data_IF_438684193978
#
_entry.id   IF_438684193978
#
_cell.length_a   1.000
_cell.length_b   1.000
_cell.length_c   1.000
_cell.angle_alpha   90.00
_cell.angle_beta   90.00
_cell.angle_gamma   90.00
#
_symmetry.space_group_name_H-M   'P 1'
#
loop_
_entity.id
_entity.type
_entity.pdbx_description
1 polymer ?
#
# COMPACT_ATOMS: atom_id res chain seq x y z
N UNK A 1 -17.58 2.17 -14.52
CA UNK A 1 -17.76 1.84 -13.60
C UNK A 1 -18.86 1.39 -12.95
N UNK A 2 -20.41 0.73 -12.58
CA UNK A 2 -21.17 0.56 -11.57
C UNK A 2 -20.92 -0.11 -10.56
N UNK A 3 -21.01 0.33 -8.98
CA UNK A 3 -20.87 -0.87 -8.28
C UNK A 3 -21.97 -0.58 -7.27
N UNK A 4 -22.57 -1.71 -6.37
CA UNK A 4 -23.51 -2.00 -6.07
C UNK A 4 -23.03 -2.28 -4.16
N UNK A 5 -23.13 -1.21 -3.70
CA UNK A 5 -22.90 -1.41 -2.28
C UNK A 5 -24.34 -1.53 -1.31
N UNK A 6 -23.89 -3.09 -0.42
CA UNK A 6 -24.65 -3.86 0.67
C UNK A 6 -24.62 -3.25 1.83
N UNK A 7 -25.66 -3.44 2.65
CA UNK A 7 -25.73 -2.64 4.01
C UNK A 7 -25.20 -4.74 4.65
N UNK A 8 -24.55 -4.39 5.45
CA UNK A 8 -23.88 -5.61 6.61
C UNK A 8 -24.95 -5.37 7.29
N UNK A 9 -25.94 -6.80 7.26
CA UNK A 9 -25.97 -7.31 8.64
C UNK A 9 -25.91 -7.02 10.06
N UNK A 10 -26.66 -6.44 10.33
CA UNK A 10 -25.66 -6.49 12.38
C UNK A 10 -25.13 -5.76 12.28
N UNK A 11 -24.38 -5.01 11.78
CA UNK A 11 -23.89 -3.50 11.62
C UNK A 11 -22.14 -3.79 11.14
N UNK A 12 -20.94 -3.13 11.14
CA UNK A 12 -19.77 -3.11 11.20
C UNK A 12 -18.97 -3.50 12.11
N UNK A 13 -18.29 -4.04 12.91
CA UNK A 13 -17.26 -4.09 13.87
C UNK A 13 -16.23 -4.93 13.84
N UNK A 14 -15.34 -4.46 14.67
CA UNK A 14 -13.92 -5.45 14.54
C UNK A 14 -12.54 -5.07 14.75
N UNK A 15 -11.45 -5.21 14.76
CA UNK A 15 -10.12 -4.83 14.73
C UNK A 15 -9.59 -5.10 13.16
N UNK A 16 -9.20 -4.82 12.20
CA UNK A 16 -8.24 -4.83 11.38
C UNK A 16 -6.91 -4.47 11.28
N UNK A 17 -6.19 -4.76 10.78
CA UNK A 17 -4.28 -4.37 10.64
C UNK A 17 -4.86 -3.12 8.94
N UNK A 18 -4.76 -2.27 9.04
CA UNK A 18 -4.91 -1.35 7.88
C UNK A 18 -3.40 -1.34 6.71
N UNK A 19 -3.68 -1.54 5.47
CA UNK A 19 -2.89 -1.83 4.75
C UNK A 19 -1.69 -0.46 5.09
N UNK A 20 0.05 -0.97 4.20
CA UNK A 20 0.31 0.01 4.98
C UNK A 20 0.40 1.88 3.46
N UNK A 21 0.90 2.60 4.48
CA UNK A 21 0.60 3.73 3.48
C UNK A 21 1.33 3.79 1.69
N UNK A 22 0.47 3.34 0.89
CA UNK A 22 1.02 3.89 -0.43
C UNK A 22 2.08 5.41 -0.09
N UNK A 23 1.59 6.19 0.03
CA UNK A 23 2.49 7.14 -0.09
C UNK A 23 3.80 7.18 0.67
N UNK A 24 4.28 6.83 1.43
CA UNK A 24 5.16 6.37 2.26
C UNK A 24 5.72 5.19 1.26
N UNK A 25 5.11 4.19 0.93
CA UNK A 25 5.89 3.07 -0.39
C UNK A 25 6.71 3.38 -1.03
N UNK A 26 5.67 4.82 -1.59
CA UNK A 26 6.67 5.55 -2.95
C UNK A 26 7.96 6.27 -2.70
N UNK A 27 7.67 6.67 -1.38
CA UNK A 27 8.95 8.03 -0.90
C UNK A 27 10.24 6.63 -0.51
N UNK A 28 9.74 5.80 0.33
CA UNK A 28 10.87 4.58 0.60
C UNK A 28 11.57 3.95 -0.68
N UNK A 29 10.84 3.91 -1.79
CA UNK A 29 11.09 3.69 -3.14
C UNK A 29 12.33 4.29 -3.96
N UNK A 30 11.68 5.42 -3.38
CA UNK A 30 12.62 6.76 -4.57
C UNK A 30 13.75 6.98 -3.50
N UNK A 31 14.21 6.88 -2.33
CA UNK A 31 15.13 6.80 -1.37
C UNK A 31 16.04 5.52 -2.04
N UNK A 32 15.25 4.76 -1.42
CA UNK A 32 16.38 3.28 -1.70
C UNK A 32 17.30 3.37 -2.84
N UNK A 33 16.32 3.93 -3.92
CA UNK A 33 17.13 3.99 -5.67
C UNK A 33 18.21 4.97 -5.57
N UNK A 34 18.01 5.72 -4.33
CA UNK A 34 18.73 7.30 -4.65
C UNK A 34 19.77 7.27 -3.79
N UNK A 35 20.41 6.12 -2.79
CA UNK A 35 20.94 5.66 -1.57
C UNK A 35 22.08 4.74 -2.30
N UNK A 36 23.36 5.00 -1.60
CA UNK A 36 24.57 4.26 -1.80
C UNK A 36 23.91 2.48 -1.08
N UNK A 37 24.60 1.56 -1.27
CA UNK A 37 24.67 0.49 -1.05
C UNK A 37 23.16 -0.41 -1.56
N UNK A 38 22.69 -1.11 -0.09
CA UNK A 38 21.24 -1.51 -0.32
C UNK A 38 21.04 -1.15 0.40
N UNK A 39 19.13 -0.94 0.09
CA UNK A 39 18.22 -0.87 1.01
C UNK A 39 16.82 -2.08 1.56
N UNK A 40 16.76 -2.16 2.41
CA UNK A 40 15.30 -3.28 3.16
C UNK A 40 14.38 -2.44 3.40
N UNK A 41 13.38 -2.57 2.30
CA UNK A 41 12.13 -2.44 2.82
C UNK A 41 10.77 -3.39 3.25
N UNK A 42 10.39 -2.89 4.77
CA UNK A 42 9.69 -3.94 5.20
C UNK A 42 8.05 -3.41 5.31
N UNK A 43 7.06 -4.47 5.26
CA UNK A 43 5.78 -4.10 5.36
C UNK A 43 5.30 -2.96 3.64
N UNK A 44 5.84 -3.53 2.77
CA UNK A 44 5.55 -2.96 1.55
C UNK A 44 3.96 -3.52 0.73
N UNK A 45 3.18 -2.63 0.08
CA UNK A 45 2.14 -3.50 -0.43
C UNK A 45 2.30 -3.18 -1.76
N UNK A 46 2.32 -4.33 -2.62
CA UNK A 46 2.36 -4.68 -4.00
C UNK A 46 1.02 -4.05 -4.30
N UNK A 47 1.11 -2.91 -5.19
CA UNK A 47 0.20 -2.01 -6.29
C UNK A 47 0.58 -2.02 -7.48
N UNK A 48 -0.18 -1.75 -8.66
CA UNK A 48 -0.03 -0.75 -9.83
C UNK A 48 0.95 0.58 -9.77
N UNK A 49 -0.04 1.06 -9.20
CA UNK A 49 1.76 2.44 -8.16
C UNK A 49 2.43 2.02 -7.85
N UNK A 50 3.00 1.03 -7.13
CA UNK A 50 4.20 0.64 -6.53
C UNK A 50 4.83 0.12 -7.61
N UNK A 51 4.37 -0.80 -8.57
CA UNK A 51 4.57 -1.38 -9.49
C UNK A 51 5.63 -0.47 -10.65
N UNK A 52 4.40 0.27 -10.91
CA UNK A 52 5.05 1.58 -11.68
C UNK A 52 6.38 2.48 -11.36
N UNK A 53 6.65 2.35 -9.99
CA UNK A 53 7.09 3.60 -9.26
C UNK A 53 9.17 2.30 -9.72
N UNK A 54 8.76 1.03 -9.71
CA UNK A 54 9.94 -0.16 -9.71
C UNK A 54 10.26 0.11 -11.42
N UNK A 55 9.76 0.16 -12.26
CA UNK A 55 9.71 -0.22 -13.48
C UNK A 55 10.91 1.46 -14.77
#
# INVERSE_FOLDING_TARGET
MNATIKRAPGGIGGTITAPPSKSMAHRAVLCSALAEGASHIENLEFSKDISATLS
#
